data_IF_546302247357
#
_entry.id   IF_546302247357
#
_cell.length_a   1.000
_cell.length_b   1.000
_cell.length_c   1.000
_cell.angle_alpha   90.00
_cell.angle_beta   90.00
_cell.angle_gamma   90.00
#
_symmetry.space_group_name_H-M   'P 1'
#
loop_
_entity.id
_entity.type
_entity.pdbx_description
1 polymer ?
#
# COMPACT_ATOMS: atom_id res chain seq x y z
N UNK A 1 25.63 18.21 17.20
CA UNK A 1 27.06 17.31 16.58
C UNK A 1 26.72 16.43 18.13
N UNK A 2 26.90 15.00 17.94
CA UNK A 2 27.12 14.24 19.01
C UNK A 2 28.94 14.41 19.66
N UNK A 3 29.14 13.98 20.54
CA UNK A 3 30.96 13.86 21.05
C UNK A 3 31.39 12.94 20.52
N UNK A 4 31.22 12.05 19.78
CA UNK A 4 31.08 10.47 19.56
C UNK A 4 30.07 10.49 18.35
N UNK A 5 30.56 9.56 17.02
CA UNK A 5 29.91 9.20 16.35
C UNK A 5 30.34 7.90 15.21
N UNK A 6 29.89 6.61 15.18
CA UNK A 6 30.38 5.69 14.48
C UNK A 6 30.85 6.31 12.85
N UNK A 7 31.39 5.67 12.37
CA UNK A 7 31.61 5.86 10.83
C UNK A 7 29.94 5.24 10.32
N UNK A 8 29.56 5.99 9.01
CA UNK A 8 28.55 5.42 8.23
C UNK A 8 28.92 4.90 7.41
N UNK A 9 29.09 3.35 7.17
CA UNK A 9 29.56 2.01 6.26
C UNK A 9 28.90 2.03 4.65
N UNK A 10 29.68 2.05 3.87
CA UNK A 10 29.08 1.20 2.76
C UNK A 10 27.47 1.02 2.47
N UNK A 11 26.94 1.18 2.01
CA UNK A 11 25.32 0.51 1.63
C UNK A 11 24.59 0.17 3.27
N UNK A 12 25.21 0.58 4.36
CA UNK A 12 24.37 0.72 5.30
C UNK A 12 23.25 1.06 5.91
N UNK A 13 22.14 0.65 6.21
CA UNK A 13 20.73 1.16 6.70
C UNK A 13 20.90 1.68 8.02
N UNK A 14 20.27 3.70 7.71
CA UNK A 14 20.85 4.10 8.95
C UNK A 14 20.28 3.47 10.67
N UNK A 15 19.66 2.07 10.65
CA UNK A 15 19.04 1.62 11.68
C UNK A 15 20.45 0.73 12.45
N UNK A 16 21.37 0.37 11.70
CA UNK A 16 22.55 -0.31 11.46
C UNK A 16 23.27 0.80 12.56
N UNK A 17 24.03 1.92 12.49
CA UNK A 17 24.46 2.82 12.45
C UNK A 17 23.91 3.59 13.94
N UNK A 18 22.63 3.32 14.22
CA UNK A 18 21.82 3.83 15.18
C UNK A 18 22.41 3.04 16.91
N UNK A 19 22.22 1.18 16.43
CA UNK A 19 22.62 -0.17 16.87
C UNK A 19 23.73 0.88 17.16
N UNK A 20 25.04 1.15 16.26
CA UNK A 20 26.05 0.88 16.67
C UNK A 20 26.37 1.82 17.44
N UNK A 21 26.19 2.96 17.47
CA UNK A 21 26.11 4.49 18.28
C UNK A 21 25.72 4.26 19.15
N UNK A 22 24.47 3.33 20.02
CA UNK A 22 24.23 3.18 21.49
C UNK A 22 24.78 1.87 21.87
N UNK A 23 25.56 0.69 21.08
CA UNK A 23 26.82 -0.02 21.93
C UNK A 23 27.95 0.46 22.25
N UNK A 24 28.35 1.63 21.13
CA UNK A 24 29.59 2.51 21.64
C UNK A 24 29.58 3.41 22.71
N UNK A 25 28.42 4.07 22.87
CA UNK A 25 28.16 5.00 23.76
C UNK A 25 27.88 4.74 25.47
N UNK A 26 27.73 3.53 25.14
CA UNK A 26 27.41 2.88 26.56
C UNK A 26 26.30 2.95 27.12
N UNK A 27 24.74 3.79 26.43
CA UNK A 27 23.77 3.87 26.91
C UNK A 27 23.32 2.82 27.75
N UNK A 28 22.79 3.21 28.32
CA UNK A 28 22.37 1.90 28.86
C UNK A 28 20.62 1.08 28.90
N UNK A 29 20.66 1.72 28.01
CA UNK A 29 18.77 1.45 27.42
C UNK A 29 18.32 1.91 25.89
N UNK A 30 17.58 1.21 25.18
CA UNK A 30 16.82 1.64 23.56
C UNK A 30 16.38 3.28 24.05
N UNK A 31 15.63 3.61 25.47
CA UNK A 31 14.84 4.53 26.27
C UNK A 31 15.94 5.89 26.01
N UNK A 32 16.87 5.32 26.73
CA UNK A 32 17.92 6.39 26.78
C UNK A 32 18.45 6.68 25.72
N UNK A 33 18.69 5.78 24.34
CA UNK A 33 19.05 6.42 23.57
C UNK A 33 17.99 7.81 22.58
N UNK A 34 16.92 7.26 22.79
CA UNK A 34 15.85 7.82 21.95
C UNK A 34 15.26 9.14 22.68
N UNK A 35 16.25 9.35 23.75
CA UNK A 35 15.89 10.94 24.32
C UNK A 35 16.91 11.50 24.54
N UNK A 36 17.97 10.88 23.75
CA UNK A 36 18.99 11.80 23.73
C UNK A 36 19.26 11.99 22.35
N UNK A 37 18.84 11.12 21.58
CA UNK A 37 18.85 11.80 20.27
C UNK A 37 17.43 12.14 19.71
N UNK A 38 16.62 12.87 20.82
CA UNK A 38 15.22 13.16 20.48
C UNK A 38 14.45 12.54 19.16
N UNK A 39 15.09 10.96 19.41
CA UNK A 39 14.29 10.27 17.77
C UNK A 39 12.37 10.00 18.64
N UNK A 40 11.91 10.16 18.18
CA UNK A 40 10.31 9.67 18.32
C UNK A 40 10.22 8.13 18.62
N UNK A 41 9.00 7.69 19.52
CA UNK A 41 9.19 6.38 19.81
C UNK A 41 8.29 5.81 18.32
N UNK A 42 9.05 5.65 17.19
CA UNK A 42 8.78 5.02 15.78
C UNK A 42 9.35 3.54 16.03
N UNK A 43 8.99 2.85 14.92
CA UNK A 43 10.18 1.66 14.72
C UNK A 43 11.03 1.95 14.10
N UNK A 44 12.58 1.57 15.08
CA UNK A 44 14.00 1.90 14.60
C UNK A 44 14.31 0.95 13.05
N UNK A 45 13.88 0.24 12.96
CA UNK A 45 14.17 -0.99 11.92
C UNK A 45 12.91 -0.53 10.73
N UNK A 46 12.33 0.73 10.59
CA UNK A 46 11.68 0.93 9.11
C UNK A 46 12.52 1.38 8.45
N UNK A 47 12.06 0.88 7.20
CA UNK A 47 12.43 1.00 5.79
C UNK A 47 12.48 2.74 5.07
N UNK A 48 11.58 3.16 6.18
CA UNK A 48 11.71 4.77 5.98
C UNK A 48 11.94 5.47 7.64
N UNK A 49 13.32 5.65 7.51
CA UNK A 49 13.52 6.04 8.95
C UNK A 49 13.84 7.71 9.25
N UNK A 50 12.53 8.20 10.85
CA UNK A 50 12.76 9.08 10.35
C UNK A 50 13.80 10.22 11.45
N UNK A 51 15.04 8.96 11.36
CA UNK A 51 15.91 10.06 11.95
C UNK A 51 16.95 10.42 10.66
N UNK A 52 16.31 10.46 9.62
CA UNK A 52 17.78 10.52 8.47
C UNK A 52 18.33 11.71 8.59
N UNK A 53 17.80 12.84 9.11
CA UNK A 53 18.37 14.48 9.36
C UNK A 53 19.50 14.37 10.49
N UNK A 54 19.79 13.63 11.43
CA UNK A 54 20.40 13.36 12.57
C UNK A 54 22.05 12.57 11.41
N UNK A 55 21.72 10.97 10.76
CA UNK A 55 22.35 10.79 10.39
C UNK A 55 22.89 11.80 9.01
N UNK A 56 22.49 12.23 8.52
CA UNK A 56 22.92 13.66 7.82
C UNK A 56 23.87 14.45 8.31
N UNK A 57 23.82 14.73 9.42
CA UNK A 57 24.54 15.82 9.86
C UNK A 57 25.47 15.06 10.65
N UNK A 58 25.86 14.53 11.20
CA UNK A 58 26.55 13.62 11.70
C UNK A 58 27.81 12.77 10.71
N UNK A 59 27.40 12.04 9.77
CA UNK A 59 28.34 11.66 8.70
C UNK A 59 28.54 12.58 7.82
N UNK A 60 28.41 13.95 7.89
CA UNK A 60 28.48 15.12 7.12
C UNK A 60 28.28 14.79 5.46
N UNK A 61 27.05 14.23 5.04
CA UNK A 61 26.55 13.35 4.15
C UNK A 61 25.23 14.67 3.95
N UNK A 62 24.79 14.75 2.71
CA UNK A 62 23.87 15.29 1.89
C UNK A 62 22.93 14.22 2.60
N UNK A 63 21.61 14.83 3.44
CA UNK A 63 20.37 14.25 3.51
C UNK A 63 19.83 12.87 2.53
N UNK A 64 19.75 13.52 1.16
CA UNK A 64 19.86 13.38 -0.23
C UNK A 64 20.56 11.95 -0.03
N UNK A 65 21.68 11.95 -0.34
CA UNK A 65 22.96 11.39 -0.35
C UNK A 65 22.33 9.75 0.77
N UNK A 66 22.35 10.45 2.06
CA UNK A 66 21.63 9.48 2.88
C UNK A 66 20.41 8.60 2.27
N UNK A 67 19.54 9.33 1.94
CA UNK A 67 18.32 8.53 1.40
C UNK A 67 18.76 7.59 0.19
N UNK A 68 19.78 7.97 -0.60
CA UNK A 68 19.73 7.26 -1.93
C UNK A 68 20.55 6.18 -2.06
N UNK A 69 21.77 6.42 -0.75
CA UNK A 69 23.09 5.23 -0.74
C UNK A 69 22.59 4.37 0.75
N UNK A 70 21.66 4.81 1.38
CA UNK A 70 21.36 4.21 2.58
C UNK A 70 20.50 3.70 3.05
N UNK A 71 19.02 3.61 1.94
CA UNK A 71 17.64 3.52 2.17
C UNK A 71 17.15 2.90 0.81
N UNK A 72 15.92 2.22 1.01
CA UNK A 72 15.47 1.52 -0.19
C UNK A 72 14.47 2.72 -1.40
N UNK A 73 14.64 3.92 -0.80
CA UNK A 73 13.44 4.81 -1.49
C UNK A 73 13.84 4.87 -3.06
N UNK A 74 14.91 4.64 -3.51
CA UNK A 74 15.66 4.83 -4.94
C UNK A 74 14.58 4.27 -5.93
N UNK A 75 14.38 2.62 -5.10
CA UNK A 75 13.14 1.23 -5.90
C UNK A 75 12.40 1.71 -6.17
N UNK A 76 11.36 2.58 -5.55
CA UNK A 76 10.15 3.50 -5.93
C UNK A 76 10.25 4.13 -7.11
N UNK A 77 11.34 5.03 -7.23
CA UNK A 77 11.62 6.28 -8.03
C UNK A 77 10.99 5.94 -9.56
N UNK A 78 11.56 4.71 -10.42
CA UNK A 78 10.27 4.60 -11.45
C UNK A 78 8.87 4.17 -11.53
N UNK A 79 8.30 4.09 -10.66
CA UNK A 79 6.99 3.08 -10.27
C UNK A 79 6.07 4.21 -9.64
N UNK A 80 6.32 5.39 -8.61
CA UNK A 80 5.78 6.80 -8.54
C UNK A 80 5.65 7.71 -9.60
N UNK A 81 4.16 8.50 -8.98
CA UNK A 81 4.30 9.86 -9.89
C UNK A 81 5.26 11.02 -8.97
N UNK A 82 6.15 11.61 -10.11
CA UNK A 82 7.22 12.41 -9.67
C UNK A 82 7.21 13.22 -8.42
N UNK A 83 6.07 14.24 -8.38
CA UNK A 83 5.35 14.31 -6.98
C UNK A 83 5.03 14.05 -6.05
N UNK A 84 4.61 12.40 -5.42
CA UNK A 84 4.57 11.93 -4.60
C UNK A 84 6.35 11.81 -4.15
N UNK A 85 7.27 11.11 -5.36
CA UNK A 85 8.70 11.03 -4.81
C UNK A 85 9.15 11.83 -4.05
N UNK A 86 9.10 13.49 -5.04
CA UNK A 86 9.63 14.34 -4.27
C UNK A 86 9.32 14.54 -3.05
N UNK A 87 7.67 14.63 -2.77
CA UNK A 87 7.21 14.88 -1.98
C UNK A 87 7.76 13.94 -0.77
N UNK A 88 7.95 12.40 -0.74
CA UNK A 88 8.48 11.31 -0.01
C UNK A 88 10.03 11.97 0.34
N UNK A 89 10.87 12.24 -0.46
CA UNK A 89 12.23 13.04 -0.53
C UNK A 89 12.46 13.50 0.85
N UNK A 90 11.01 14.85 0.51
CA UNK A 90 11.68 15.87 1.40
C UNK A 90 11.30 15.86 2.72
N UNK A 91 10.05 14.69 3.18
CA UNK A 91 9.71 14.21 3.57
C UNK A 91 10.34 13.68 5.05
N UNK A 92 11.31 12.83 4.07
CA UNK A 92 12.38 11.82 5.19
C UNK A 92 13.48 12.29 5.28
N UNK A 93 14.36 13.49 4.62
CA UNK A 93 15.33 14.67 4.33
C UNK A 93 14.92 15.80 5.59
N UNK A 94 13.48 15.47 5.98
CA UNK A 94 13.22 16.87 7.48
C UNK A 94 12.47 15.86 8.56
N UNK A 95 13.14 14.29 8.48
CA UNK A 95 12.44 13.48 9.35
C UNK A 95 11.08 13.49 9.56
N UNK A 96 10.15 13.60 8.99
CA UNK A 96 8.76 13.38 8.85
C UNK A 96 8.65 12.18 8.31
N UNK A 97 8.64 11.22 8.56
CA UNK A 97 8.84 9.31 7.97
C UNK A 97 7.03 8.67 8.18
N UNK A 98 6.58 9.38 9.52
CA UNK A 98 5.57 8.80 9.99
C UNK A 98 4.18 8.43 9.05
N UNK A 99 3.93 9.08 8.00
CA UNK A 99 3.06 9.13 7.15
C UNK A 99 3.37 8.50 5.46
N UNK A 100 4.65 8.23 6.15
CA UNK A 100 5.76 7.68 4.39
C UNK A 100 4.36 6.30 4.19
N UNK A 101 4.08 5.43 4.38
CA UNK A 101 4.04 4.06 3.83
C UNK A 101 2.46 3.85 3.76
N UNK A 102 1.56 5.04 3.96
CA UNK A 102 0.33 5.25 3.76
C UNK A 102 0.08 6.14 2.40
N UNK A 103 0.93 7.12 2.41
CA UNK A 103 1.67 8.29 0.87
C UNK A 103 2.00 7.14 -0.24
N UNK A 104 2.51 6.35 0.27
CA UNK A 104 3.27 5.75 -0.90
C UNK A 104 2.56 4.30 -0.98
N UNK A 105 1.03 4.11 -0.51
CA UNK A 105 0.21 3.32 -0.75
C UNK A 105 0.58 1.85 -0.32
N UNK A 106 1.80 2.58 0.60
CA UNK A 106 2.23 0.94 0.55
C UNK A 106 1.45 -0.29 1.80
N UNK A 107 0.92 0.41 2.65
CA UNK A 107 -0.45 -0.49 3.65
C UNK A 107 -1.24 -1.24 2.87
N UNK A 108 -1.83 -0.39 1.41
CA UNK A 108 -2.66 -1.28 0.54
C UNK A 108 -2.25 -1.95 -0.51
N UNK A 109 -0.94 -2.57 -0.75
CA UNK A 109 -0.28 -2.71 -2.03
C UNK A 109 -0.19 -4.51 -0.39
N UNK A 110 -0.55 -4.78 0.19
CA UNK A 110 -0.39 -5.63 1.37
C UNK A 110 0.90 -6.60 1.33
N UNK A 111 2.03 -5.69 0.88
CA UNK A 111 3.62 -6.54 0.69
C UNK A 111 3.52 -5.97 2.43
N UNK A 112 3.92 -7.24 3.01
CA UNK A 112 4.52 -7.21 4.58
C UNK A 112 6.11 -6.85 4.56
N UNK A 113 5.89 -5.13 4.91
CA UNK A 113 7.57 -4.50 4.86
C UNK A 113 8.01 -4.45 6.39
N UNK A 114 7.17 -5.27 7.33
CA UNK A 114 7.40 -4.65 8.71
C UNK A 114 8.74 -4.74 9.51
N UNK A 115 8.85 -5.39 10.23
CA UNK A 115 10.02 -5.60 11.76
C UNK A 115 11.57 -6.63 10.58
N UNK A 116 11.00 -7.07 9.12
CA UNK A 116 11.90 -8.29 9.09
C UNK A 116 13.48 -7.70 8.22
N UNK A 117 14.36 -7.80 8.61
CA UNK A 117 15.73 -7.33 8.17
C UNK A 117 16.33 -8.81 7.62
N UNK A 118 17.35 -9.27 6.35
CA UNK A 118 17.96 -10.09 6.00
C UNK A 118 19.31 -9.37 6.05
N UNK A 119 20.03 -10.73 6.16
CA UNK A 119 21.53 -10.55 5.96
C UNK A 119 21.99 -11.74 5.16
N UNK A 120 23.53 -11.42 5.11
CA UNK A 120 24.07 -12.47 4.24
C UNK A 120 25.27 -13.25 4.86
N UNK A 121 25.34 -14.16 5.30
CA UNK A 121 26.25 -15.17 6.29
C UNK A 121 27.82 -14.56 6.10
N UNK A 122 28.43 -14.66 4.97
CA UNK A 122 29.69 -14.25 4.71
C UNK A 122 29.75 -12.98 4.44
N UNK A 123 29.08 -12.16 4.45
CA UNK A 123 28.58 -10.54 4.83
C UNK A 123 28.88 -10.25 6.04
N UNK A 124 28.48 -11.07 6.87
CA UNK A 124 28.39 -10.84 8.28
C UNK A 124 30.01 -11.40 8.82
N UNK A 125 30.29 -12.24 8.16
CA UNK A 125 32.07 -12.77 8.47
C UNK A 125 33.11 -12.03 7.55
N UNK A 126 32.78 -11.17 6.65
CA UNK A 126 34.09 -10.41 5.78
C UNK A 126 33.65 -8.84 7.18
N UNK A 127 32.28 -8.16 7.06
CA UNK A 127 32.38 -7.21 7.84
C UNK A 127 33.02 -7.21 8.95
N UNK A 128 33.08 -8.08 10.01
CA UNK A 128 33.64 -8.26 11.14
C UNK A 128 35.26 -8.89 10.98
N UNK A 129 35.45 -9.34 9.95
CA UNK A 129 36.89 -9.47 9.81
C UNK A 129 37.29 -8.12 9.30
N UNK A 130 37.21 -7.14 8.54
CA UNK A 130 37.77 -5.93 8.24
C UNK A 130 37.61 -4.69 8.76
N UNK A 131 36.12 -4.83 9.26
CA UNK A 131 35.79 -3.61 9.72
C UNK A 131 35.56 -3.54 11.57
N UNK A 132 36.00 -4.76 11.93
CA UNK A 132 35.23 -5.05 13.40
C UNK A 132 33.75 -5.49 13.96
N UNK A 133 32.90 -4.80 12.86
CA UNK A 133 31.66 -5.30 13.04
C UNK A 133 30.60 -5.43 12.00
N UNK A 134 29.57 -6.14 11.92
CA UNK A 134 28.79 -6.29 11.03
C UNK A 134 27.80 -5.08 10.77
N UNK A 135 26.90 -5.12 9.83
CA UNK A 135 25.93 -4.34 9.50
C UNK A 135 24.60 -4.52 8.59
N UNK A 136 23.79 -4.02 9.18
CA UNK A 136 22.78 -4.27 7.94
C UNK A 136 22.79 -3.45 6.70
N UNK A 137 23.21 -4.43 5.48
CA UNK A 137 23.46 -3.55 4.03
C UNK A 137 21.66 -3.72 3.53
N UNK A 138 21.14 -2.00 3.22
CA UNK A 138 20.22 -1.88 1.94
C UNK A 138 20.25 -2.90 0.97
N UNK A 139 21.71 -3.56 0.57
CA UNK A 139 20.92 -3.98 -0.85
C UNK A 139 19.99 -5.84 0.05
N UNK A 140 20.37 -5.60 1.13
CA UNK A 140 19.67 -7.03 1.56
C UNK A 140 18.38 -6.52 1.78
N UNK A 141 17.82 -5.30 2.18
CA UNK A 141 16.68 -5.05 2.79
C UNK A 141 15.80 -4.85 1.59
N UNK A 142 16.06 -4.71 0.24
CA UNK A 142 15.54 -4.49 -1.43
C UNK A 142 14.40 -5.25 -1.74
N UNK A 143 12.83 -4.59 -1.79
CA UNK A 143 11.95 -5.43 -1.83
C UNK A 143 12.16 -6.56 -2.75
N UNK A 144 11.68 -7.91 -2.13
CA UNK A 144 11.45 -9.42 -2.98
C UNK A 144 13.25 -9.75 -3.22
N UNK A 145 13.99 -9.03 -2.53
CA UNK A 145 15.73 -9.58 -2.43
C UNK A 145 16.04 -10.62 -1.46
N UNK A 146 16.30 -11.67 -1.77
CA UNK A 146 16.43 -13.03 -0.87
C UNK A 146 17.56 -13.71 -1.57
N UNK A 147 18.81 -13.47 -2.30
CA UNK A 147 19.75 -13.51 -2.08
C UNK A 147 20.98 -12.71 -1.95
N UNK A 148 21.91 -13.09 -1.22
CA UNK A 148 23.03 -11.53 -1.20
C UNK A 148 23.68 -12.41 -3.32
N UNK A 149 23.96 -10.68 -3.61
CA UNK A 149 24.37 -10.56 -5.10
C UNK A 149 25.84 -11.06 -5.05
N UNK A 150 26.65 -10.53 -4.06
CA UNK A 150 28.27 -10.68 -3.63
C UNK A 150 28.34 -12.18 -3.50
N UNK A 151 27.44 -12.61 -2.61
CA UNK A 151 28.17 -14.35 -2.36
C UNK A 151 27.66 -15.23 -3.00
N UNK A 152 26.23 -14.99 -3.49
CA UNK A 152 25.38 -16.11 -4.23
C UNK A 152 24.72 -16.51 -3.31
N UNK A 153 24.42 -16.41 -1.96
CA UNK A 153 24.22 -17.17 -1.13
C UNK A 153 22.52 -16.77 -0.49
N UNK A 154 21.55 -17.66 -0.19
CA UNK A 154 20.56 -17.15 0.36
C UNK A 154 20.37 -16.40 1.93
N UNK A 155 19.48 -15.10 1.47
CA UNK A 155 19.51 -13.86 2.69
C UNK A 155 18.69 -14.72 4.08
N UNK A 156 19.35 -14.71 5.36
CA UNK A 156 18.38 -15.02 6.44
C UNK A 156 17.70 -13.90 6.95
N UNK A 157 16.35 -14.52 6.92
CA UNK A 157 15.33 -13.46 7.37
C UNK A 157 15.63 -13.41 8.82
N UNK A 158 15.56 -12.23 9.74
CA UNK A 158 15.24 -11.79 11.01
C UNK A 158 14.14 -11.15 11.89
N UNK A 159 13.12 -11.79 12.68
CA UNK A 159 12.37 -10.96 13.13
C UNK A 159 12.68 -10.03 14.05
N UNK A 160 13.04 -8.33 13.77
CA UNK A 160 13.41 -7.23 14.31
C UNK A 160 12.07 -6.97 15.32
N UNK A 161 11.85 -6.87 16.68
CA UNK A 161 11.02 -6.84 17.65
C UNK A 161 11.33 -4.91 17.67
N UNK A 162 9.73 -3.98 17.63
CA UNK A 162 10.24 -2.89 17.14
C UNK A 162 10.96 -1.70 18.13
N UNK A 163 11.31 -2.12 19.10
CA UNK A 163 12.07 -1.22 19.70
C UNK A 163 13.31 -2.21 20.31
N UNK A 164 14.06 -2.86 19.54
CA UNK A 164 15.07 -4.19 19.22
C UNK A 164 16.32 -3.52 18.78
N UNK A 165 17.32 -3.19 19.62
CA UNK A 165 18.92 -2.56 18.94
C UNK A 165 19.58 -4.23 18.56
N UNK A 166 19.94 -4.42 17.48
CA UNK A 166 20.58 -6.03 16.98
C UNK A 166 21.38 -5.65 15.49
N UNK A 167 22.44 -5.73 15.98
CA UNK A 167 23.22 -6.07 14.39
C UNK A 167 23.30 -7.27 14.44
N UNK A 168 23.28 -7.64 13.30
CA UNK A 168 23.80 -9.04 11.95
C UNK A 168 24.67 -9.69 12.88
N UNK A 169 25.49 -9.61 13.23
CA UNK A 169 26.57 -10.13 14.17
C UNK A 169 25.64 -10.73 15.26
N UNK A 170 25.28 -10.29 16.11
CA UNK A 170 24.26 -10.63 17.17
C UNK A 170 22.90 -12.20 16.38
N UNK A 171 23.00 -12.40 15.52
CA UNK A 171 21.96 -13.35 15.03
C UNK A 171 23.08 -14.71 14.84
N UNK A 172 22.27 -15.72 15.13
CA UNK A 172 23.32 -17.12 14.00
C UNK A 172 22.28 -17.35 12.85
N UNK A 173 23.17 -17.27 11.65
CA UNK A 173 22.47 -17.42 10.77
C UNK A 173 22.72 -19.12 10.30
N UNK A 174 20.72 -19.07 9.92
CA UNK A 174 20.84 -20.53 9.33
C UNK A 174 21.35 -20.42 8.05
N UNK A 175 22.07 -21.42 7.24
CA UNK A 175 22.90 -21.56 6.17
C UNK A 175 21.56 -22.25 5.22
N UNK A 176 20.51 -22.53 5.49
CA UNK A 176 19.66 -23.64 5.20
C UNK A 176 18.31 -23.40 3.86
N UNK A 177 19.07 -22.08 3.31
CA UNK A 177 17.82 -21.63 2.30
C UNK A 177 19.05 -22.04 0.61
N UNK A 178 17.67 -23.17 -0.19
CA UNK A 178 17.74 -23.40 -1.47
C UNK A 178 17.65 -22.57 -2.44
N UNK A 179 19.05 -21.85 -3.00
CA UNK A 179 18.90 -21.22 -4.45
C UNK A 179 18.20 -21.11 -5.43
N UNK A 180 17.17 -20.60 -5.88
CA UNK A 180 17.03 -20.90 -7.07
C UNK A 180 16.88 -19.53 -7.99
N UNK A 181 17.32 -19.75 -9.00
CA UNK A 181 17.48 -19.00 -10.34
C UNK A 181 16.32 -17.41 -10.03
N UNK A 182 15.37 -18.01 -9.76
CA UNK A 182 14.50 -16.82 -10.24
C UNK A 182 14.26 -16.02 -8.48
N UNK A 183 15.24 -15.99 -7.56
CA UNK A 183 15.47 -15.34 -6.68
C UNK A 183 16.46 -14.54 -6.99
N UNK A 184 17.65 -15.29 -7.66
CA UNK A 184 18.86 -14.67 -7.93
C UNK A 184 18.63 -13.45 -9.19
N UNK A 185 17.73 -13.95 -9.95
CA UNK A 185 16.97 -12.70 -10.77
C UNK A 185 16.52 -11.54 -10.21
N UNK A 186 15.30 -11.56 -9.46
CA UNK A 186 14.73 -11.15 -8.86
C UNK A 186 15.57 -9.83 -8.32
N UNK A 187 16.81 -10.76 -7.36
CA UNK A 187 17.48 -10.01 -6.59
C UNK A 187 18.27 -8.66 -7.28
N UNK A 188 18.89 -9.42 -8.61
CA UNK A 188 19.45 -8.69 -9.52
C UNK A 188 18.80 -7.19 -10.28
N UNK A 189 17.41 -7.99 -10.28
CA UNK A 189 16.68 -6.87 -11.08
C UNK A 189 16.40 -5.66 -10.11
N UNK A 190 16.01 -5.70 -8.37
CA UNK A 190 15.55 -5.18 -7.95
C UNK A 190 16.84 -3.93 -6.96
N UNK A 191 17.88 -4.69 -7.34
CA UNK A 191 19.44 -4.17 -7.04
C UNK A 191 19.88 -3.25 -8.42
N UNK A 192 19.47 -3.52 -9.77
CA UNK A 192 19.70 -2.39 -10.89
C UNK A 192 18.70 -1.25 -10.49
N UNK A 193 16.95 -1.35 -10.38
CA UNK A 193 16.34 -0.69 -10.13
C UNK A 193 16.96 0.38 -8.97
N UNK A 194 17.62 -0.08 -7.57
CA UNK A 194 17.93 0.68 -6.88
C UNK A 194 19.14 1.41 -7.33
N UNK A 195 20.06 0.98 -7.91
CA UNK A 195 21.28 1.56 -8.34
C UNK A 195 21.47 2.81 -9.28
N UNK A 196 20.36 2.18 -10.89
CA UNK A 196 19.86 2.76 -11.89
C UNK A 196 19.11 3.41 -11.98
N UNK A 197 18.05 3.11 -11.19
CA UNK A 197 16.72 3.48 -11.18
C UNK A 197 15.99 5.60 -11.29
N UNK A 198 16.87 5.79 -12.03
CA UNK A 198 16.47 7.11 -12.68
C UNK A 198 15.58 7.19 -13.30
N UNK A 199 14.55 8.57 -13.09
CA UNK A 199 12.86 8.58 -13.61
C UNK A 199 13.00 8.80 -15.18
N UNK A 200 13.70 7.56 -15.83
CA UNK A 200 13.58 7.46 -17.30
C UNK A 200 12.34 7.57 -17.67
N UNK A 201 11.06 7.10 -17.27
CA UNK A 201 9.82 7.17 -17.44
C UNK A 201 8.68 7.67 -16.41
N UNK A 202 7.75 8.20 -17.80
CA UNK A 202 6.30 8.52 -16.41
C UNK A 202 5.70 7.42 -16.45
N UNK A 203 4.95 7.38 -15.45
CA UNK A 203 3.81 6.04 -14.98
C UNK A 203 3.30 5.79 -16.24
N UNK A 204 3.01 6.79 -17.00
CA UNK A 204 1.96 5.97 -18.59
C UNK A 204 2.96 5.05 -19.21
N UNK A 205 4.12 5.60 -19.74
CA UNK A 205 4.98 4.77 -20.60
C UNK A 205 5.43 3.76 -19.63
N UNK A 206 5.36 3.87 -18.65
CA UNK A 206 5.48 2.22 -17.94
C UNK A 206 4.12 1.27 -18.73
N UNK A 207 3.12 1.71 -18.45
CA UNK A 207 2.17 1.32 -18.67
C UNK A 207 1.82 0.86 -20.04
N UNK A 208 2.38 1.59 -21.05
CA UNK A 208 2.13 1.75 -22.45
C UNK A 208 3.05 0.57 -22.93
N UNK A 209 4.14 0.31 -22.11
CA UNK A 209 5.02 -0.81 -22.43
C UNK A 209 4.88 -2.25 -21.99
N UNK A 210 4.05 -2.11 -20.77
CA UNK A 210 3.47 -3.50 -20.25
C UNK A 210 2.23 -3.69 -21.05
N UNK A 211 1.52 -3.37 -21.76
CA UNK A 211 0.50 -3.41 -22.80
C UNK A 211 0.93 -4.16 -24.17
N UNK A 212 1.62 -3.56 -24.52
CA UNK A 212 2.37 -3.92 -25.96
C UNK A 212 3.01 -4.62 -25.76
N UNK A 213 4.09 -5.23 -24.49
CA UNK A 213 4.80 -6.57 -24.42
C UNK A 213 3.74 -7.93 -24.33
N UNK A 214 2.60 -7.42 -23.70
CA UNK A 214 1.80 -8.28 -23.19
C UNK A 214 1.25 -8.92 -24.52
N UNK A 215 1.03 -7.94 -25.60
CA UNK A 215 0.20 -8.42 -26.51
C UNK A 215 1.64 -8.97 -27.98
N UNK A 216 2.57 -8.74 -27.89
CA UNK A 216 3.73 -9.74 -28.57
C UNK A 216 3.88 -11.37 -27.92
N UNK A 217 3.79 -11.07 -26.36
CA UNK A 217 4.17 -12.34 -25.31
C UNK A 217 2.77 -13.30 -25.22
N UNK A 218 1.95 -12.36 -26.53
CA UNK A 218 0.66 -13.47 -26.89
C UNK A 218 -0.12 -13.70 -25.24
N UNK A 219 -0.08 -12.68 -24.26
CA UNK A 219 -0.79 -12.56 -23.18
C UNK A 219 -2.44 -11.33 -23.38
N UNK A 220 -2.49 -10.53 -24.76
CA UNK A 220 -3.69 -9.98 -24.77
C UNK A 220 -3.70 -10.30 -26.38
N UNK A 221 -4.59 -9.99 -26.95
CA UNK A 221 -5.03 -9.98 -28.29
C UNK A 221 -4.82 -8.75 -29.31
N UNK A 222 -4.90 -7.95 -28.41
CA UNK A 222 -4.42 -6.18 -28.46
C UNK A 222 -4.35 -5.22 -27.18
N UNK A 223 -3.86 -4.07 -27.18
CA UNK A 223 -3.54 -3.32 -25.92
C UNK A 223 -4.76 -3.19 -24.99
N UNK A 224 -6.14 -3.60 -25.25
CA UNK A 224 -6.90 -3.19 -24.34
C UNK A 224 -7.67 -4.62 -23.66
N UNK A 225 -7.62 -5.45 -24.52
CA UNK A 225 -7.91 -7.39 -23.90
C UNK A 225 -6.91 -7.87 -23.57
N UNK A 226 -6.80 -7.41 -22.45
CA UNK A 226 -5.60 -8.57 -21.64
C UNK A 226 -6.33 -9.86 -21.32
N UNK A 227 -5.64 -11.35 -21.74
CA UNK A 227 -6.37 -12.27 -20.99
C UNK A 227 -5.85 -12.87 -19.37
N UNK A 228 -6.69 -12.29 -18.84
CA UNK A 228 -5.79 -12.09 -16.92
C UNK A 228 -5.61 -13.07 -16.86
N UNK A 229 -6.61 -14.61 -16.85
CA UNK A 229 -6.33 -16.02 -16.35
C UNK A 229 -5.05 -16.36 -16.74
N UNK A 230 -4.71 -15.86 -18.41
CA UNK A 230 -3.40 -16.81 -19.21
C UNK A 230 -2.55 -16.18 -18.38
N UNK A 231 -2.30 -14.72 -18.14
CA UNK A 231 -1.08 -13.61 -17.33
C UNK A 231 -1.06 -14.28 -16.07
N UNK A 232 -1.93 -14.18 -15.66
CA UNK A 232 -1.78 -14.45 -13.72
C UNK A 232 -1.58 -16.43 -13.38
N UNK A 233 -1.79 -17.14 -14.92
CA UNK A 233 -1.55 -18.68 -14.59
C UNK A 233 0.54 -18.65 -14.85
N UNK A 234 0.87 -18.20 -15.84
CA UNK A 234 2.23 -17.75 -16.64
C UNK A 234 2.86 -17.13 -15.33
N UNK A 235 2.28 -15.64 -14.58
CA UNK A 235 3.47 -15.52 -13.57
C UNK A 235 2.95 -16.53 -12.48
N UNK A 236 2.25 -16.90 -11.85
CA UNK A 236 2.39 -17.95 -10.86
C UNK A 236 3.42 -19.26 -11.20
N UNK A 237 3.45 -19.62 -12.21
CA UNK A 237 4.59 -20.45 -12.61
C UNK A 237 5.62 -20.06 -12.97
N UNK A 238 6.02 -18.67 -13.16
CA UNK A 238 7.24 -18.28 -13.44
C UNK A 238 7.91 -18.00 -12.05
N UNK A 239 7.28 -17.47 -11.09
CA UNK A 239 7.58 -17.28 -9.96
C UNK A 239 7.16 -18.15 -8.96
N UNK A 240 6.78 -19.54 -9.29
CA UNK A 240 6.83 -20.72 -8.71
C UNK A 240 7.79 -21.40 -7.30
N UNK A 241 8.75 -20.87 -8.05
CA UNK A 241 9.76 -21.84 -6.83
C UNK A 241 10.34 -20.55 -6.30
N UNK A 242 10.74 -19.73 -6.33
CA UNK A 242 10.43 -18.45 -5.66
C UNK A 242 10.58 -18.70 -3.83
N UNK A 243 11.73 -18.34 -3.38
CA UNK A 243 11.64 -18.63 -1.88
C UNK A 243 11.57 -17.32 -0.73
N UNK A 244 11.44 -16.55 -2.03
CA UNK A 244 10.55 -14.90 -1.09
C UNK A 244 8.89 -15.04 -0.54
N UNK A 245 9.10 -14.90 0.71
CA UNK A 245 7.46 -15.51 1.29
C UNK A 245 7.14 -13.48 0.53
N UNK A 246 7.47 -12.37 0.56
CA UNK A 246 6.57 -11.37 0.27
C UNK A 246 5.99 -11.62 -1.24
N UNK A 247 6.90 -12.98 -2.13
CA UNK A 247 6.94 -13.19 -3.79
C UNK A 247 5.64 -14.01 -3.48
N UNK A 248 5.30 -15.12 -2.79
CA UNK A 248 4.27 -16.01 -2.22
C UNK A 248 3.28 -15.73 -1.91
N UNK A 249 2.92 -14.40 -1.28
CA UNK A 249 2.08 -13.90 -0.56
C UNK A 249 1.28 -13.13 -2.12
N UNK A 250 2.09 -12.31 -2.39
CA UNK A 250 1.97 -11.29 -3.44
C UNK A 250 1.50 -12.16 -4.76
N UNK A 251 1.57 -13.93 -5.25
CA UNK A 251 1.12 -14.68 -6.07
C UNK A 251 -0.50 -14.44 -5.10
N UNK A 252 -0.55 -14.88 -4.25
CA UNK A 252 -1.77 -15.30 -3.76
C UNK A 252 -3.06 -14.08 -3.73
N UNK A 253 -2.48 -13.00 -4.18
CA UNK A 253 -3.43 -11.75 -4.39
C UNK A 253 -4.43 -12.17 -5.73
N UNK A 254 -5.74 -12.17 -5.89
CA UNK A 254 -6.58 -12.19 -6.26
C UNK A 254 -6.54 -11.10 -7.53
N UNK A 255 -6.26 -10.02 -6.78
CA UNK A 255 -6.18 -8.70 -7.85
C UNK A 255 -4.92 -8.17 -8.94
N UNK A 256 -3.61 -9.23 -8.29
CA UNK A 256 -2.74 -8.86 -9.17
C UNK A 256 -2.53 -10.05 -10.33
N UNK A 257 -2.08 -9.72 -11.89
CA UNK A 257 -1.52 -8.74 -11.79
C UNK A 257 -2.39 -7.40 -12.47
N UNK A 258 -3.83 -7.86 -12.69
CA UNK A 258 -5.09 -7.14 -13.48
C UNK A 258 -4.90 -5.52 -12.41
N UNK A 259 -4.59 -5.32 -11.59
CA UNK A 259 -4.43 -4.00 -11.07
C UNK A 259 -3.71 -3.18 -11.41
N UNK A 260 -2.16 -3.25 -11.82
CA UNK A 260 -1.95 -2.82 -12.69
C UNK A 260 -2.29 -2.14 -13.45
N UNK A 261 -2.86 -2.49 -14.55
CA UNK A 261 -3.14 -2.32 -15.79
C UNK A 261 -4.88 -1.13 -15.99
N UNK A 262 -5.54 -1.37 -14.34
CA UNK A 262 -7.04 -1.23 -14.64
C UNK A 262 -6.65 0.57 -13.84
N UNK A 263 -6.00 1.21 -13.03
CA UNK A 263 -5.82 2.62 -12.30
C UNK A 263 -4.97 3.11 -12.66
N UNK A 264 -5.64 4.35 -13.47
CA UNK A 264 -4.93 5.74 -14.09
C UNK A 264 -4.37 6.24 -12.33
N UNK A 265 -4.62 6.01 -11.28
CA UNK A 265 -4.64 6.87 -9.96
C UNK A 265 -3.77 6.02 -8.73
N UNK A 266 -3.87 4.58 -9.03
CA UNK A 266 -3.22 3.73 -7.92
C UNK A 266 -1.65 3.82 -8.32
N UNK A 267 -0.91 3.75 -7.37
CA UNK A 267 0.17 3.54 -6.61
C UNK A 267 0.65 2.42 -6.47
N UNK A 268 1.76 1.36 -7.09
CA UNK A 268 1.72 -0.14 -6.47
C UNK A 268 3.18 -0.30 -6.17
N UNK A 269 3.17 -1.19 -5.04
CA UNK A 269 4.43 -1.35 -4.83
C UNK A 269 5.37 -2.00 -5.27
N UNK A 270 6.49 -1.66 -5.78
CA UNK A 270 7.55 -1.70 -6.90
C UNK A 270 7.64 -3.40 -7.11
N UNK A 271 8.00 -4.03 -5.88
CA UNK A 271 7.85 -5.48 -5.96
C UNK A 271 6.88 -6.37 -7.27
N UNK A 272 5.60 -5.80 -7.22
CA UNK A 272 4.38 -6.08 -8.03
C UNK A 272 4.57 -5.33 -9.59
N UNK A 273 5.35 -4.26 -9.62
CA UNK A 273 6.11 -4.33 -11.29
C UNK A 273 7.42 -5.00 -11.28
N UNK A 274 8.07 -5.26 -10.68
CA UNK A 274 9.23 -6.06 -10.84
C UNK A 274 9.08 -7.36 -10.83
N UNK A 275 7.79 -8.15 -10.36
CA UNK A 275 7.86 -9.82 -11.14
C UNK A 275 6.88 -9.83 -12.77
N UNK A 276 6.29 -8.51 -12.63
CA UNK A 276 6.09 -8.64 -14.06
C UNK A 276 7.26 -8.43 -14.86
N UNK A 277 8.24 -7.29 -14.80
CA UNK A 277 9.11 -6.79 -15.36
C UNK A 277 10.58 -7.99 -15.30
N UNK A 278 10.32 -8.84 -14.65
CA UNK A 278 11.40 -9.88 -14.82
C UNK A 278 10.78 -11.12 -15.56
N UNK A 279 9.06 -11.72 -15.82
CA UNK A 279 8.77 -12.39 -16.08
C UNK A 279 9.00 -11.74 -17.98
N UNK A 280 8.57 -10.62 -18.13
CA UNK A 280 8.41 -10.35 -19.25
C UNK A 280 9.69 -9.56 -20.36
N UNK A 281 10.87 -9.16 -18.92
CA UNK A 281 11.81 -8.83 -20.22
C UNK A 281 13.16 -9.41 -19.33
N UNK A 282 12.90 -9.76 -18.41
CA UNK A 282 13.81 -10.91 -17.32
C UNK A 282 15.35 -9.55 -17.19
N UNK A 283 15.22 -8.84 -17.35
CA UNK A 283 16.21 -7.46 -16.59
C UNK A 283 15.62 -6.64 -16.95
N UNK A 284 16.39 -5.29 -16.16
CA UNK A 284 15.51 -4.12 -15.70
C UNK A 284 16.53 -3.14 -17.26
N UNK A 285 17.52 -3.93 -17.38
CA UNK A 285 17.91 -3.13 -18.53
C UNK A 285 16.93 -3.74 -20.37
N UNK A 286 16.56 -4.51 -20.17
CA UNK A 286 15.89 -4.73 -21.49
C UNK A 286 14.45 -3.79 -21.49
N UNK A 287 14.14 -3.94 -20.12
CA UNK A 287 13.02 -3.02 -19.71
C UNK A 287 13.24 -1.56 -20.40
N UNK A 288 14.40 -1.50 -20.34
CA UNK A 288 14.74 0.22 -20.35
C UNK A 288 15.22 0.65 -21.39
N UNK A 289 15.64 -0.52 -22.26
CA UNK A 289 15.79 -0.91 -24.28
C UNK A 289 14.53 -0.59 -25.00
N UNK A 290 13.15 -1.26 -23.96
CA UNK A 290 12.09 -1.77 -25.13
C UNK A 290 11.79 -0.68 -25.29
N UNK A 291 11.84 -0.41 -26.83
CA UNK A 291 10.67 0.56 -27.49
C UNK A 291 9.52 0.28 -28.06
N UNK A 292 8.03 1.20 -27.38
CA UNK A 292 7.20 0.64 -27.97
C UNK A 292 6.84 0.99 -29.49
N UNK A 293 6.24 0.26 -29.74
CA UNK A 293 5.99 0.45 -31.14
C UNK A 293 5.47 1.67 -31.33
N UNK A 294 5.57 2.72 -32.53
CA UNK A 294 4.71 4.11 -32.11
C UNK A 294 3.38 4.07 -33.26
N UNK A 295 2.91 2.49 -33.70
CA UNK A 295 1.92 2.77 -34.19
C UNK A 295 0.73 2.25 -33.30
N UNK A 296 0.71 2.13 -31.77
CA UNK A 296 -0.14 1.97 -30.55
C UNK A 296 -0.21 3.43 -30.30
N UNK A 297 0.27 3.98 -30.15
CA UNK A 297 0.45 5.07 -29.42
C UNK A 297 -0.14 6.19 -30.53
N UNK A 298 -0.44 6.12 -31.42
CA UNK A 298 -1.11 7.55 -32.16
C UNK A 298 -2.49 8.05 -31.80
N UNK A 299 -3.23 6.64 -31.98
CA UNK A 299 -4.53 7.01 -31.71
C UNK A 299 -5.57 6.84 -30.64
N UNK A 300 -4.68 7.04 -29.25
CA UNK A 300 -5.06 7.05 -27.91
C UNK A 300 -4.49 7.70 -26.65
N UNK A 301 -3.16 8.16 -27.06
CA UNK A 301 -2.73 9.04 -26.12
C UNK A 301 -2.52 10.36 -26.44
N UNK A 302 -2.73 10.67 -28.11
CA UNK A 302 -2.33 11.92 -27.89
C UNK A 302 -3.97 12.75 -27.64
N UNK A 303 -5.26 12.09 -27.36
CA UNK A 303 -6.52 12.63 -27.51
C UNK A 303 -7.10 13.05 -25.71
N UNK A 304 -6.21 12.95 -25.11
CA UNK A 304 -6.18 13.46 -23.62
C UNK A 304 -5.35 14.09 -22.79
N UNK A 305 -4.74 14.85 -23.25
CA UNK A 305 -3.94 15.77 -22.65
C UNK A 305 -4.68 17.06 -22.18
N UNK A 306 -6.33 16.89 -22.88
CA UNK A 306 -6.64 18.58 -22.06
C UNK A 306 -6.55 18.10 -20.20
N UNK A 307 -6.96 18.74 -19.79
CA UNK A 307 -6.96 18.93 -18.32
C UNK A 307 -8.21 17.88 -17.62
N UNK A 308 -8.06 17.15 -16.55
CA UNK A 308 -9.36 16.54 -16.22
C UNK A 308 -10.55 17.21 -16.58
N UNK A 309 -10.60 18.49 -15.92
CA UNK A 309 -11.33 19.69 -16.21
C UNK A 309 -11.78 20.05 -17.39
N UNK A 310 -11.21 20.47 -18.56
CA UNK A 310 -11.68 20.60 -19.61
C UNK A 310 -12.34 19.46 -20.46
N UNK A 311 -11.99 18.07 -20.33
CA UNK A 311 -12.64 16.63 -20.52
C UNK A 311 -14.00 16.53 -19.97
N UNK A 312 -14.02 16.85 -18.98
CA UNK A 312 -15.45 17.02 -18.08
C UNK A 312 -16.35 18.42 -18.26
N UNK A 313 -15.99 18.99 -18.93
CA UNK A 313 -17.05 20.29 -19.18
C UNK A 313 -16.94 20.22 -20.73
N UNK A 314 -16.38 19.35 -21.54
CA UNK A 314 -17.27 19.57 -22.31
C UNK A 314 -17.98 18.15 -22.74
N UNK A 315 -17.93 17.34 -21.76
CA UNK A 315 -18.78 16.03 -21.31
C UNK A 315 -19.95 16.67 -21.10
N UNK A 316 -19.90 17.53 -20.06
CA UNK A 316 -21.54 18.38 -19.33
C UNK A 316 -22.24 19.47 -20.47
N UNK A 317 -21.08 19.81 -21.50
CA UNK A 317 -21.68 20.83 -22.84
C UNK A 317 -21.90 19.83 -23.57
N UNK A 318 -21.67 19.19 -24.52
CA UNK A 318 -22.61 17.88 -24.88
C UNK A 318 -24.08 17.25 -24.56
N UNK A 319 -23.49 17.26 -23.07
CA UNK A 319 -25.21 16.58 -22.15
C UNK A 319 -26.02 17.75 -22.31
N UNK A 320 -25.62 18.94 -21.98
CA UNK A 320 -26.46 20.37 -21.97
C UNK A 320 -26.89 20.28 -23.86
N UNK A 321 -26.49 20.13 -24.81
CA UNK A 321 -26.88 20.32 -25.74
C UNK A 321 -27.84 19.38 -26.14
N UNK A 322 -28.61 18.21 -25.53
CA UNK A 322 -28.87 17.11 -25.32
C UNK A 322 -28.82 15.83 -26.01
N UNK A 323 -27.60 16.46 -26.16
CA UNK A 323 -26.97 14.41 -27.15
C UNK A 323 -27.29 12.95 -25.85
N UNK A 324 -27.53 12.27 -26.49
CA UNK A 324 -27.51 10.63 -25.80
C UNK A 324 -26.26 10.77 -24.61
N UNK A 325 -26.52 9.95 -23.69
CA UNK A 325 -25.42 9.54 -22.75
C UNK A 325 -24.58 8.38 -23.92
N UNK A 326 -24.56 7.37 -24.68
CA UNK A 326 -24.23 7.17 -25.70
C UNK A 326 -23.27 7.64 -26.50
N UNK A 327 -24.49 8.63 -27.49
CA UNK A 327 -23.28 9.84 -28.27
C UNK A 327 -22.19 10.12 -27.40
N UNK A 328 -22.30 10.93 -26.35
CA UNK A 328 -21.25 11.44 -25.74
C UNK A 328 -20.11 10.79 -24.69
N UNK A 329 -20.60 9.42 -24.74
CA UNK A 329 -19.86 8.41 -24.41
C UNK A 329 -18.78 7.63 -25.20
N UNK A 330 -19.50 7.37 -26.66
CA UNK A 330 -18.72 7.37 -28.09
C UNK A 330 -17.83 8.62 -28.20
N UNK A 331 -18.49 9.63 -28.13
CA UNK A 331 -17.62 11.03 -28.70
C UNK A 331 -16.42 11.00 -27.86
N UNK A 332 -16.54 11.40 -26.92
CA UNK A 332 -15.61 11.92 -25.56
C UNK A 332 -14.42 10.22 -25.25
N UNK A 333 -15.00 9.41 -25.53
CA UNK A 333 -14.05 8.26 -25.35
C UNK A 333 -14.24 7.73 -23.85
N UNK A 334 -15.42 8.00 -22.85
CA UNK A 334 -15.48 7.89 -21.50
C UNK A 334 -16.29 6.64 -21.62
N UNK A 335 -16.78 6.24 -20.60
CA UNK A 335 -17.81 5.03 -20.14
C UNK A 335 -19.44 5.57 -20.06
N UNK A 336 -20.01 5.07 -20.34
CA UNK A 336 -21.77 5.43 -19.96
C UNK A 336 -21.93 5.78 -18.82
N UNK A 337 -21.32 4.86 -17.62
CA UNK A 337 -21.34 5.40 -16.38
C UNK A 337 -20.95 6.12 -15.99
N UNK A 338 -19.51 7.07 -16.32
CA UNK A 338 -18.44 7.79 -15.84
C UNK A 338 -19.63 9.19 -16.83
N UNK A 339 -20.27 9.33 -18.13
CA UNK A 339 -20.80 10.20 -18.41
C UNK A 339 -22.62 10.43 -17.72
N UNK A 340 -22.53 9.71 -17.30
CA UNK A 340 -24.59 9.39 -16.26
C UNK A 340 -24.09 10.11 -14.91
N UNK A 341 -22.72 9.46 -14.09
CA UNK A 341 -22.11 10.07 -13.09
C UNK A 341 -22.56 11.90 -13.13
N UNK A 342 -21.41 12.56 -14.26
CA UNK A 342 -21.50 13.81 -14.24
C UNK A 342 -22.89 14.53 -15.17
N UNK A 343 -23.62 14.02 -15.20
CA UNK A 343 -24.73 14.38 -15.72
C UNK A 343 -25.53 14.74 -14.51
N UNK A 344 -25.51 13.51 -13.33
CA UNK A 344 -26.06 13.51 -11.96
C UNK A 344 -25.55 14.65 -11.08
N UNK A 345 -24.50 14.96 -11.09
CA UNK A 345 -23.50 15.50 -10.45
C UNK A 345 -23.76 17.35 -11.07
N UNK A 346 -23.97 17.57 -12.80
CA UNK A 346 -24.65 18.56 -12.76
C UNK A 346 -25.76 18.68 -13.34
N UNK A 347 -26.68 18.70 -12.32
CA UNK A 347 -28.24 18.17 -12.37
C UNK A 347 -28.91 18.16 -13.78
N UNK A 348 -27.93 17.24 -14.66
CA UNK A 348 -28.72 17.36 -16.04
C UNK A 348 -29.71 16.24 -16.19
N UNK A 349 -30.94 16.80 -16.40
CA UNK A 349 -31.88 15.62 -16.95
C UNK A 349 -31.46 14.82 -17.97
N UNK A 350 -31.81 13.41 -17.55
CA UNK A 350 -30.88 12.15 -18.61
C UNK A 350 -31.95 10.95 -19.10
N UNK A 351 -32.61 11.27 -20.09
CA UNK A 351 -33.71 10.33 -20.22
C UNK A 351 -32.96 9.02 -20.55
N UNK A 352 -32.88 7.75 -19.21
CA UNK A 352 -33.14 6.75 -18.88
C UNK A 352 -34.50 6.27 -19.85
N UNK A 353 -34.01 5.20 -19.99
CA UNK A 353 -34.86 3.92 -20.74
C UNK A 353 -35.71 3.60 -19.34
N UNK A 354 -37.20 3.51 -19.59
CA UNK A 354 -37.97 3.14 -18.85
C UNK A 354 -37.68 1.36 -18.41
N UNK A 355 -36.53 0.94 -17.31
CA UNK A 355 -36.93 -0.35 -17.04
C UNK A 355 -38.22 -0.83 -16.25
N UNK A 356 -38.51 -2.06 -16.73
CA UNK A 356 -39.53 -2.69 -15.87
C UNK A 356 -40.11 -2.67 -14.82
N UNK A 357 -39.92 -1.23 -14.30
CA UNK A 357 -40.52 -0.89 -12.38
C UNK A 357 -41.49 -0.10 -12.85
N UNK A 358 -42.50 -0.67 -12.62
CA UNK A 358 -43.90 -0.09 -12.36
C UNK A 358 -44.23 1.10 -11.54
N UNK A 359 -45.07 1.88 -11.58
CA UNK A 359 -45.36 3.31 -10.44
C UNK A 359 -45.69 2.77 -9.22
N UNK A 360 -46.60 1.56 -9.54
CA UNK A 360 -47.17 0.93 -7.76
C UNK A 360 -45.94 0.14 -7.04
N UNK A 361 -45.21 -0.96 -8.27
CA UNK A 361 -43.94 -1.49 -7.17
C UNK A 361 -42.81 -0.24 -6.87
N UNK A 362 -42.57 0.94 -7.38
CA UNK A 362 -41.39 1.79 -7.41
C UNK A 362 -41.84 2.33 -5.47
N UNK A 363 -43.51 2.50 -5.89
CA UNK A 363 -43.40 3.15 -4.51
C UNK A 363 -43.58 2.23 -3.53
N UNK A 364 -43.63 0.65 -3.66
CA UNK A 364 -43.58 -0.07 -2.56
C UNK A 364 -42.87 -0.11 -1.93
N UNK A 365 -41.46 -0.43 -3.19
CA UNK A 365 -39.63 -0.28 -3.05
C UNK A 365 -39.19 0.94 -2.10
N UNK A 366 -40.17 2.28 -2.24
CA UNK A 366 -39.44 2.90 -1.76
C UNK A 366 -40.30 3.33 -0.22
N UNK A 367 -41.01 2.39 -0.01
CA UNK A 367 -41.39 2.24 1.41
C UNK A 367 -40.61 1.57 1.68
N UNK A 368 -40.63 0.30 1.60
CA UNK A 368 -39.82 -0.33 2.33
C UNK A 368 -38.65 0.07 2.34
N UNK A 369 -37.82 0.57 1.66
CA UNK A 369 -36.78 1.26 1.34
C UNK A 369 -36.63 2.34 2.83
N UNK A 370 -37.47 3.31 3.35
CA UNK A 370 -37.31 4.30 3.89
C UNK A 370 -37.96 3.13 5.54
N UNK A 371 -38.58 2.10 5.56
CA UNK A 371 -38.39 1.46 6.85
C UNK A 371 -37.37 0.82 6.92
N UNK A 372 -36.21 0.91 6.06
CA UNK A 372 -34.98 0.10 6.53
C UNK A 372 -34.74 -1.24 5.99
N UNK A 373 -35.67 -1.82 5.18
CA UNK A 373 -35.93 -3.10 5.01
C UNK A 373 -34.78 -3.50 3.97
N UNK A 374 -33.66 -4.35 4.59
CA UNK A 374 -32.09 -5.02 3.91
C UNK A 374 -32.98 -4.81 1.88
N UNK A 375 -31.92 -4.35 0.91
CA UNK A 375 -32.09 -4.50 -0.28
C UNK A 375 -32.73 -5.89 -0.87
N UNK A 376 -31.92 -6.68 -0.46
CA UNK A 376 -31.81 -8.31 -0.86
C UNK A 376 -33.24 -8.97 -0.57
N UNK A 377 -34.19 -7.88 0.65
CA UNK A 377 -35.19 -9.00 1.08
C UNK A 377 -36.37 -8.19 0.39
N UNK A 378 -36.07 -6.94 0.00
CA UNK A 378 -36.99 -6.09 -1.00
C UNK A 378 -37.33 -6.94 -1.84
N UNK A 379 -35.38 -7.04 -3.00
CA UNK A 379 -35.80 -7.90 -4.31
C UNK A 379 -36.76 -8.88 -4.46
N UNK A 380 -36.29 -9.82 -2.93
CA UNK A 380 -37.29 -10.79 -2.85
C UNK A 380 -38.70 -10.55 -3.40
N UNK A 381 -38.78 -9.65 -2.40
CA UNK A 381 -40.67 -9.86 -2.04
C UNK A 381 -41.46 -9.04 -2.68
N UNK A 382 -40.67 -8.23 -3.90
CA UNK A 382 -41.15 -7.21 -5.38
C UNK A 382 -41.09 -8.30 -6.63
N UNK A 383 -39.89 -9.06 -6.72
CA UNK A 383 -39.58 -10.45 -7.77
C UNK A 383 -39.10 -9.31 -8.67
N UNK A 384 -37.70 -8.65 -8.25
CA UNK A 384 -36.71 -7.74 -8.74
C UNK A 384 -35.36 -8.04 -8.87
N UNK A 385 -34.21 -7.85 -9.35
CA UNK A 385 -32.72 -7.71 -9.03
C UNK A 385 -32.62 -6.95 -7.85
N UNK A 386 -31.77 -7.14 -7.24
CA UNK A 386 -31.23 -6.33 -5.73
C UNK A 386 -30.70 -5.29 -6.71
N UNK A 387 -30.01 -5.40 -7.94
CA UNK A 387 -29.61 -3.97 -8.88
C UNK A 387 -30.60 -2.87 -9.07
N UNK A 388 -31.98 -4.05 -9.48
CA UNK A 388 -33.04 -3.02 -9.64
C UNK A 388 -33.51 -2.22 -8.69
N UNK A 389 -33.35 -2.57 -7.36
CA UNK A 389 -33.75 -1.91 -5.82
C UNK A 389 -32.92 -0.82 -5.76
N UNK A 390 -31.53 -1.45 -5.73
CA UNK A 390 -30.59 -0.23 -5.49
C UNK A 390 -30.75 1.07 -6.28
N UNK A 391 -30.61 0.89 -7.99
CA UNK A 391 -31.25 1.77 -8.93
C UNK A 391 -31.99 2.73 -8.69
N UNK A 392 -33.45 2.07 -7.60
CA UNK A 392 -34.51 2.58 -7.51
C UNK A 392 -34.05 3.68 -5.95
N UNK A 393 -33.02 2.95 -5.06
CA UNK A 393 -32.25 4.22 -3.87
C UNK A 393 -31.89 4.90 -4.31
N UNK A 394 -30.44 4.78 -5.45
CA UNK A 394 -29.84 5.88 -5.72
C UNK A 394 -30.50 6.92 -6.90
N UNK A 395 -31.68 7.01 -6.66
CA UNK A 395 -32.65 8.06 -7.16
C UNK A 395 -33.02 8.81 -6.09
N UNK A 396 -32.76 8.16 -4.77
CA UNK A 396 -33.24 9.40 -3.59
C UNK A 396 -31.91 9.13 -2.27
N UNK A 397 -31.57 10.57 -2.77
CA UNK A 397 -30.20 10.30 -2.09
C UNK A 397 -30.73 10.92 -0.32
N UNK A 398 -31.35 11.38 0.16
CA UNK A 398 -32.59 11.87 1.28
C UNK A 398 -32.25 9.89 2.11
N UNK A 399 -32.98 9.30 1.34
CA UNK A 399 -33.33 7.92 1.37
C UNK A 399 -31.94 7.08 1.84
N UNK A 400 -31.14 7.47 0.78
CA UNK A 400 -29.20 6.81 0.85
C UNK A 400 -28.72 7.10 2.41
N UNK A 401 -28.55 8.83 2.63
CA UNK A 401 -28.29 9.17 3.68
C UNK A 401 -29.24 8.78 5.26
N UNK A 402 -30.58 8.82 4.76
CA UNK A 402 -31.12 7.69 5.97
C UNK A 402 -30.43 6.60 6.21
N UNK A 403 -30.41 5.75 5.57
CA UNK A 403 -30.03 4.67 5.47
C UNK A 403 -28.75 4.27 5.94
N UNK A 404 -28.05 5.10 5.28
CA UNK A 404 -26.48 5.05 6.66
C UNK A 404 -26.76 5.64 7.98
N UNK A 405 -26.96 6.57 7.91
CA UNK A 405 -27.36 7.04 9.73
C UNK A 405 -28.53 5.42 10.43
N UNK A 406 -29.31 4.84 10.13
CA UNK A 406 -29.72 4.08 10.34
C UNK A 406 -29.02 2.75 10.77
N UNK A 407 -27.97 2.54 9.78
CA UNK A 407 -26.74 1.28 10.04
C UNK A 407 -26.07 1.62 10.53
N UNK A 408 -25.28 3.08 11.02
CA UNK A 408 -24.51 3.79 11.86
C UNK A 408 -25.12 3.47 13.42
N UNK A 409 -26.37 3.78 13.55
CA UNK A 409 -26.65 3.73 14.75
C UNK A 409 -26.95 2.18 15.43
N UNK A 410 -27.60 1.68 14.19
CA UNK A 410 -27.75 0.07 14.62
C UNK A 410 -26.13 -0.89 15.11
N UNK A 411 -24.96 -0.56 14.81
CA UNK A 411 -23.83 -0.44 14.70
C UNK A 411 -23.35 -0.02 16.21
N UNK A 412 -23.72 1.24 16.34
CA UNK A 412 -23.30 1.87 17.50
C UNK A 412 -24.52 0.90 18.56
N UNK A 413 -25.77 1.15 18.33
CA UNK A 413 -25.90 -0.56 19.46
C UNK A 413 -25.44 -1.62 19.41
N UNK A 414 -25.19 -2.26 18.50
CA UNK A 414 -24.38 -3.53 18.57
C UNK A 414 -23.26 -3.30 19.76
N UNK A 415 -22.61 -2.60 19.20
CA UNK A 415 -21.37 -2.17 20.25
C UNK A 415 -20.98 -1.76 21.45
N UNK A 416 -22.33 -0.99 21.77
CA UNK A 416 -22.87 -0.50 23.46
C UNK A 416 -23.11 -1.72 23.99
N UNK A 417 -24.29 -2.88 23.13
CA UNK A 417 -24.58 -3.62 24.17
C UNK A 417 -23.83 -4.53 24.00
N UNK A 418 -22.45 -4.99 23.64
CA UNK A 418 -21.34 -5.81 23.73
C UNK A 418 -20.98 -5.25 24.90
N UNK A 419 -20.64 -3.80 25.34
CA UNK A 419 -19.87 -3.40 26.17
C UNK A 419 -20.72 -3.30 27.33
N UNK A 420 -22.19 -3.25 28.12
CA UNK A 420 -23.08 -3.50 28.28
C UNK A 420 -23.25 -4.91 29.35
N UNK A 421 -23.22 -5.80 28.30
CA UNK A 421 -23.25 -7.45 28.16
C UNK A 421 -21.88 -7.66 29.03
N UNK A 422 -20.91 -7.22 28.57
CA UNK A 422 -19.33 -7.50 29.44
C UNK A 422 -19.02 -6.97 30.63
N UNK A 423 -19.78 -5.69 30.91
CA UNK A 423 -20.10 -4.87 32.17
C UNK A 423 -20.71 -6.01 33.20
N UNK A 424 -21.82 -6.31 32.93
CA UNK A 424 -23.06 -7.37 33.64
C UNK A 424 -22.47 -8.83 34.09
N UNK A 425 -21.10 -9.20 32.68
CA UNK A 425 -20.72 -10.63 33.45
C UNK A 425 -19.69 -10.39 34.05
N UNK A 426 -18.63 -9.12 33.95
CA UNK A 426 -17.72 -9.12 34.58
C UNK A 426 -17.61 -7.61 35.48
N UNK A 427 -18.27 -7.33 36.50
CA UNK A 427 -18.36 -6.46 37.17
C UNK A 427 -17.09 -5.58 37.98
N UNK A 428 -16.23 -6.67 38.18
CA UNK A 428 -14.82 -6.34 38.98
C UNK A 428 -13.92 -5.88 37.35
N UNK A 429 -13.97 -6.02 36.30
CA UNK A 429 -13.45 -5.41 35.28
C UNK A 429 -12.80 -3.96 35.16
N UNK A 430 -11.71 -3.42 35.05
CA UNK A 430 -11.26 -2.25 35.49
C UNK A 430 -11.23 -1.90 32.96
N UNK A 431 -11.08 -0.76 32.97
CA UNK A 431 -11.36 -0.38 31.04
C UNK A 431 -10.05 -0.93 30.57
N UNK A 432 -8.98 -1.47 31.28
CA UNK A 432 -8.15 -2.15 30.48
C UNK A 432 -8.11 -3.67 29.96
N UNK A 433 -9.44 -4.23 30.46
CA UNK A 433 -9.82 -5.46 30.17
C UNK A 433 -10.90 -5.59 28.91
N UNK A 434 -11.44 -4.53 29.41
CA UNK A 434 -12.47 -4.26 27.98
C UNK A 434 -11.68 -4.21 27.39
N UNK A 435 -10.40 -3.36 26.70
CA UNK A 435 -9.94 -3.51 25.34
C UNK A 435 -9.34 -4.09 24.96
N UNK A 436 -9.48 -5.42 26.11
CA UNK A 436 -8.31 -6.58 26.01
C UNK A 436 -9.51 -7.67 25.20
N UNK A 437 -10.71 -8.06 25.95
CA UNK A 437 -11.45 -8.84 25.63
C UNK A 437 -12.74 -8.41 24.89
N UNK A 438 -13.18 -6.91 24.71
CA UNK A 438 -13.89 -6.33 23.87
C UNK A 438 -13.64 -5.46 22.76
N UNK A 439 -11.85 -5.58 22.38
CA UNK A 439 -11.12 -4.94 21.18
C UNK A 439 -11.55 -4.17 20.34
N UNK A 440 -12.79 -5.47 19.52
CA UNK A 440 -13.60 -4.41 18.61
C UNK A 440 -14.53 -3.81 19.23
N UNK A 441 -15.04 -4.13 19.88
CA UNK A 441 -16.54 -2.61 20.34
C UNK A 441 -15.98 -1.54 20.79
N UNK A 442 -14.80 -1.93 21.93
CA UNK A 442 -13.92 -0.85 22.45
C UNK A 442 -13.76 0.18 21.21
N UNK A 443 -12.56 -0.49 20.57
CA UNK A 443 -12.07 0.49 19.15
C UNK A 443 -12.89 1.24 18.19
N UNK A 444 -13.73 0.77 18.40
CA UNK A 444 -14.86 1.37 17.54
C UNK A 444 -15.90 2.41 18.07
N UNK A 445 -16.27 2.04 19.31
CA UNK A 445 -17.09 3.21 20.34
C UNK A 445 -15.93 4.43 20.97
N UNK A 446 -14.42 3.91 20.85
CA UNK A 446 -13.51 4.70 20.78
C UNK A 446 -13.26 6.28 19.93
N UNK A 447 -13.92 5.40 18.47
CA UNK A 447 -13.52 6.43 17.25
C UNK A 447 -14.98 6.95 17.21
N UNK A 448 -16.04 6.77 17.78
CA UNK A 448 -17.61 7.22 17.01
C UNK A 448 -18.24 7.49 18.29
N UNK A 449 -18.19 7.04 19.57
CA UNK A 449 -19.30 7.87 20.64
C UNK A 449 -18.10 7.41 22.08
N UNK A 450 -16.81 8.14 21.64
CA UNK A 450 -16.16 7.78 23.27
C UNK A 450 -16.98 8.60 24.06
N UNK A 451 -17.92 9.68 24.09
CA UNK A 451 -18.30 10.05 25.09
C UNK A 451 -19.26 9.27 25.71
N UNK A 452 -20.20 8.72 25.15
CA UNK A 452 -20.68 7.40 26.02
C UNK A 452 -19.60 6.22 26.59
N UNK A 453 -18.79 5.66 25.85
CA UNK A 453 -17.76 4.76 26.20
C UNK A 453 -17.22 5.15 27.67
N UNK A 454 -16.59 6.28 28.08
CA UNK A 454 -16.09 6.71 28.89
C UNK A 454 -17.20 7.12 30.08
N UNK A 455 -18.66 7.22 29.80
CA UNK A 455 -19.62 7.05 30.77
C UNK A 455 -19.69 5.88 31.29
N UNK A 456 -20.05 4.86 30.81
CA UNK A 456 -20.71 3.49 31.12
C UNK A 456 -19.19 2.92 31.59
N UNK A 457 -17.68 3.07 31.20
CA UNK A 457 -16.96 2.20 31.54
C UNK A 457 -16.10 2.87 33.07
N UNK A 458 -16.24 1.22 33.78
CA UNK A 458 -15.47 2.09 35.00
C UNK A 458 -14.23 2.72 34.99
N UNK A 459 -13.32 3.07 36.30
CA UNK A 459 -11.77 3.77 36.16
C UNK A 459 -10.72 2.96 35.65
N UNK A 460 -9.92 3.63 35.35
CA UNK A 460 -8.89 2.69 34.99
C UNK A 460 -8.07 2.28 36.14
N UNK A 461 -7.16 1.67 36.08
CA UNK A 461 -6.63 0.84 37.35
C UNK A 461 -5.58 2.32 37.69
N UNK A 462 -5.33 2.34 38.91
CA UNK A 462 -4.29 3.22 39.37
C UNK A 462 -3.06 3.10 39.40
N UNK A 463 -2.33 4.03 39.01
CA UNK A 463 -0.98 4.02 38.84
C UNK A 463 0.18 3.21 39.76
N UNK A 464 -0.51 3.04 41.04
CA UNK A 464 0.16 2.25 42.13
C UNK A 464 -0.18 0.54 42.07
N UNK A 465 -1.66 0.32 41.79
CA UNK A 465 -1.70 -1.07 41.13
C UNK A 465 -1.21 -1.82 40.22
N UNK A 466 -0.77 -1.17 38.89
CA UNK A 466 0.12 -1.46 37.38
C UNK A 466 1.45 -2.14 37.61
N UNK A 467 2.22 -2.09 38.95
CA UNK A 467 3.21 -2.53 39.06
C UNK A 467 3.40 -4.06 39.86
N UNK A 468 2.26 -4.78 39.48
CA UNK A 468 2.09 -5.98 40.09
C UNK A 468 1.62 -6.96 39.11
N UNK A 469 1.88 -7.58 37.56
CA UNK A 469 1.35 -8.69 36.93
C UNK A 469 2.76 -8.83 36.17
#
# INVERSE_FOLDING_TARGET
MLGFHPPLEADEIPYSWLVTYCQLSGLPSTKALLEQLHIAHYQLASQFPGYVPLISEESQLSAQKVIHEHTILPVFKPFLHPKTYSSALVNLAKGSASNLHTRMSLVANRVNSGSVLRACSTCIESDCNEVGRAWWHVQHQLPGCSVCLTHGEPLCEVNVRRRALILPSEITPQRDGVLHNVDVQLSGLVHDVWRRGKSLFSYQHVTIRYRQRLVEAGFASHVDAIRQDKLRHALRAYWATSASPAVQQLLLDSSYPESLFRAKRAQFHPLKHLLLIGMLWHSWEEFCEYTPCECVTSDRVGANVLSEGEADADIVRLLQQGKSLRAVSERCKRSVIYVKKLAIQNNIPVKTRAKRIFGADRALIVGMLKEGVKTQQIAREVDYSVGAVEQVLSQHPDLVEKRHQMRFNAQCHMHQNCILQELAEHPEYYRGDFQRECRASYSWLFKHDKEWLYTVLPNAIPRSRRRGV
#
